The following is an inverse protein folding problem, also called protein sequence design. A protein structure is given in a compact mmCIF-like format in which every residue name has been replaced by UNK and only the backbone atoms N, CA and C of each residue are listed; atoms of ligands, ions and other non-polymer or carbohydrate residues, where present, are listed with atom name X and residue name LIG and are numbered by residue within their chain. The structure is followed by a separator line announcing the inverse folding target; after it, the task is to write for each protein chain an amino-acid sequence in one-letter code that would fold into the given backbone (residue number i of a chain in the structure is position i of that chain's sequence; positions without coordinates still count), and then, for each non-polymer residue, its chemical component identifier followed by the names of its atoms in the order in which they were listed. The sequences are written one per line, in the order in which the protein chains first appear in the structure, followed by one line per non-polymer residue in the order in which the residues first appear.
data_IF_970114232811
#
_entry.id   IF_970114232811
#
_cell.length_a   1.000
_cell.length_b   1.000
_cell.length_c   1.000
_cell.angle_alpha   90.00
_cell.angle_beta   90.00
_cell.angle_gamma   90.00
#
_symmetry.space_group_name_H-M   'P 1'
#
loop_
_entity.id
_entity.type
_entity.pdbx_description
1 polymer ?
#
# COMPACT_ATOMS: atom_id res chain seq x y z
N UNK A 1 -10.55 0.12 -14.40
CA UNK A 1 -10.18 -0.58 -13.22
C UNK A 1 -10.77 -0.75 -11.90
N UNK A 2 -11.43 -1.94 -11.86
CA UNK A 2 -12.71 -2.60 -10.67
C UNK A 2 -12.14 -2.34 -9.38
N UNK A 3 -12.34 -1.75 -8.41
CA UNK A 3 -11.86 -2.16 -6.92
C UNK A 3 -13.27 -3.13 -6.42
N UNK A 4 -12.85 -4.35 -5.94
CA UNK A 4 -13.42 -5.28 -4.82
C UNK A 4 -13.08 -5.32 -3.33
N UNK A 5 -14.32 -4.78 -3.05
CA UNK A 5 -13.71 -4.73 -1.14
C UNK A 5 -13.34 -5.94 -0.99
N UNK A 6 -11.99 -6.33 0.08
CA UNK A 6 -11.48 -6.85 0.92
C UNK A 6 -13.13 -7.73 2.21
N UNK A 7 -13.47 -8.73 2.13
CA UNK A 7 -14.26 -9.19 2.99
C UNK A 7 -13.43 -10.37 3.67
N UNK A 8 -13.68 -11.72 4.18
CA UNK A 8 -13.17 -12.83 4.68
C UNK A 8 -13.53 -13.41 2.99
N UNK A 9 -14.46 -13.23 2.22
CA UNK A 9 -14.45 -13.98 0.89
C UNK A 9 -12.91 -13.99 0.14
N UNK A 10 -12.78 -12.48 0.23
CA UNK A 10 -11.63 -12.21 -0.81
C UNK A 10 -10.39 -12.54 0.04
N UNK A 11 -10.33 -12.84 1.18
CA UNK A 11 -8.68 -13.06 1.73
C UNK A 11 -8.06 -13.73 0.76
N UNK A 12 -8.39 -14.82 1.13
CA UNK A 12 -7.54 -15.78 0.10
C UNK A 12 -6.83 -15.19 -1.12
N UNK A 13 -7.80 -14.85 -1.68
CA UNK A 13 -7.27 -13.72 -3.16
C UNK A 13 -5.99 -12.79 -2.64
N UNK A 14 -6.25 -12.01 -1.88
CA UNK A 14 -5.84 -10.75 -1.54
C UNK A 14 -4.16 -11.68 -0.76
N UNK A 15 -4.32 -12.80 -0.14
CA UNK A 15 -3.10 -13.37 0.07
C UNK A 15 -2.31 -13.91 -0.83
N UNK A 16 -2.75 -14.66 -1.43
CA UNK A 16 -1.95 -14.87 -3.01
C UNK A 16 -1.20 -13.67 -3.45
N UNK A 17 -1.90 -12.50 -3.72
CA UNK A 17 -1.28 -11.68 -4.31
C UNK A 17 -0.14 -10.79 -3.58
N UNK A 18 -0.62 -11.03 -2.30
CA UNK A 18 0.54 -10.10 -1.23
C UNK A 18 1.83 -11.75 -1.08
N UNK A 19 1.68 -12.51 -1.58
CA UNK A 19 2.80 -13.53 -1.47
C UNK A 19 3.56 -13.76 -2.91
N UNK A 20 2.69 -13.12 -3.84
CA UNK A 20 3.48 -12.96 -4.65
C UNK A 20 4.28 -11.47 -4.79
N UNK A 21 3.50 -10.36 -4.56
CA UNK A 21 4.20 -9.01 -4.83
C UNK A 21 5.67 -8.63 -3.60
N UNK A 22 5.28 -9.28 -2.44
CA UNK A 22 6.20 -8.52 -1.29
C UNK A 22 7.41 -9.10 -1.72
N UNK A 23 7.83 -10.66 -2.21
CA UNK A 23 8.78 -11.06 -2.16
C UNK A 23 9.49 -10.32 -3.71
N UNK A 24 8.61 -10.14 -4.29
CA UNK A 24 9.51 -9.66 -5.83
C UNK A 24 10.08 -8.00 -5.61
N UNK A 25 9.03 -7.15 -4.62
CA UNK A 25 9.33 -5.66 -3.95
C UNK A 25 10.61 -5.92 -3.52
N UNK A 26 10.53 -6.60 -2.70
CA UNK A 26 10.87 -6.41 -1.12
C UNK A 26 12.40 -7.25 -0.79
N UNK A 27 12.50 -8.71 -1.06
CA UNK A 27 13.90 -9.21 -1.06
C UNK A 27 14.92 -8.24 -1.63
N UNK A 28 14.78 -7.70 -2.94
CA UNK A 28 15.96 -6.90 -3.04
C UNK A 28 16.65 -5.66 -2.42
N UNK A 29 15.87 -5.20 -1.49
CA UNK A 29 15.75 -4.07 -0.53
C UNK A 29 16.29 -4.38 0.32
N UNK A 30 15.71 -5.50 1.08
CA UNK A 30 15.49 -5.70 2.74
C UNK A 30 15.63 -6.75 2.90
N UNK A 31 16.26 -7.86 2.11
CA UNK A 31 16.58 -9.41 2.30
C UNK A 31 15.38 -10.19 3.03
N UNK A 32 15.64 -11.47 2.09
CA UNK A 32 14.43 -12.60 2.02
C UNK A 32 14.46 -12.71 3.87
N UNK A 33 15.28 -12.31 5.05
CA UNK A 33 14.63 -12.66 6.29
C UNK A 33 13.76 -11.96 6.92
N UNK A 34 14.04 -10.37 6.34
CA UNK A 34 12.77 -9.35 7.19
C UNK A 34 12.13 -9.61 5.61
N UNK A 35 11.93 -9.59 4.50
CA UNK A 35 10.61 -10.06 4.06
C UNK A 35 9.82 -11.29 5.35
N UNK A 36 10.57 -12.28 5.11
CA UNK A 36 9.54 -13.40 5.72
C UNK A 36 9.15 -13.08 7.35
N UNK A 37 10.10 -12.48 8.17
CA UNK A 37 9.56 -11.53 8.97
C UNK A 37 8.12 -10.30 8.72
N UNK A 38 8.56 -9.80 8.19
CA UNK A 38 7.38 -8.86 7.82
C UNK A 38 5.85 -9.26 7.24
N UNK A 39 5.78 -10.70 6.42
CA UNK A 39 4.81 -11.13 6.09
C UNK A 39 4.43 -12.48 6.81
N UNK A 40 5.10 -12.48 8.10
CA UNK A 40 4.39 -13.05 9.46
C UNK A 40 4.00 -12.78 10.16
N UNK A 41 4.54 -11.27 10.04
CA UNK A 41 3.64 -10.17 11.71
C UNK A 41 2.97 -9.31 10.98
N UNK A 42 3.68 -8.55 10.46
CA UNK A 42 3.13 -6.84 9.78
C UNK A 42 1.71 -7.44 8.45
N UNK A 43 2.53 -8.08 7.94
CA UNK A 43 1.45 -8.17 6.26
C UNK A 43 0.73 -9.98 6.18
N UNK A 44 0.36 -10.65 7.21
CA UNK A 44 -0.02 -12.19 7.84
C UNK A 44 -1.49 -11.88 7.72
N UNK A 45 -1.78 -13.33 7.29
CA UNK A 45 -3.67 -12.93 7.03
C UNK A 45 -4.68 -12.62 8.33
N UNK A 46 -4.17 -13.16 9.46
CA UNK A 46 -4.10 -12.53 10.72
C UNK A 46 -4.15 -11.20 11.22
N UNK A 47 -3.40 -10.71 10.47
CA UNK A 47 -2.98 -9.29 10.98
C UNK A 47 -4.13 -8.41 10.40
N UNK A 48 -4.36 -8.70 8.92
CA UNK A 48 -5.10 -8.22 7.75
C UNK A 48 -6.68 -8.73 8.16
N UNK A 49 -7.15 -9.25 8.99
CA UNK A 49 -8.02 -9.45 9.73
C UNK A 49 -8.31 -8.54 10.60
N UNK A 50 -6.91 -8.58 11.69
CA UNK A 50 -7.39 -7.43 12.60
C UNK A 50 -7.34 -6.24 11.90
N UNK A 51 -6.67 -6.18 11.23
CA UNK A 51 -7.32 -4.10 10.33
C UNK A 51 -8.16 -4.36 9.79
N UNK A 52 -9.21 -4.99 8.62
CA UNK A 52 -10.23 -5.16 8.82
C UNK A 52 -11.15 -4.54 9.76
N UNK A 53 -10.92 -5.14 10.80
CA UNK A 53 -11.69 -4.73 11.79
C UNK A 53 -11.68 -3.85 12.69
N UNK A 54 -10.46 -3.24 12.46
CA UNK A 54 -9.99 -1.77 13.08
C UNK A 54 -10.02 -0.80 12.32
N UNK A 55 -11.22 -1.10 10.91
CA UNK A 55 -11.91 -0.02 10.02
C UNK A 55 -10.71 0.57 8.75
N UNK A 56 -9.54 -0.80 8.92
CA UNK A 56 -8.87 -0.67 7.31
C UNK A 56 -9.51 -1.05 6.49
N UNK A 57 -9.51 -0.21 5.20
CA UNK A 57 -10.05 -0.55 3.97
C UNK A 57 -9.18 -1.42 2.87
N UNK A 58 -9.61 -2.75 2.80
CA UNK A 58 -8.56 -2.79 1.51
C UNK A 58 -9.49 -3.51 0.31
N UNK A 59 -8.90 -3.55 -0.77
CA UNK A 59 -9.79 -3.72 -1.80
C UNK A 59 -8.48 -4.48 -2.56
N UNK A 60 -9.06 -5.65 -3.48
CA UNK A 60 -8.29 -6.09 -4.85
C UNK A 60 -8.74 -5.14 -5.81
N UNK A 61 -7.66 -4.72 -6.77
CA UNK A 61 -7.51 -4.26 -7.99
C UNK A 61 -8.12 -5.20 -9.47
N UNK A 62 -9.03 -5.12 -9.53
CA UNK A 62 -9.08 -5.92 -10.70
C UNK A 62 -9.11 -5.12 -12.21
N UNK A 63 -8.57 -5.86 -13.29
CA UNK A 63 -8.91 -5.18 -15.00
C UNK A 63 -9.25 -6.77 -15.74
N UNK A 64 -9.67 -6.24 -16.42
CA UNK A 64 -10.65 -7.15 -17.09
C UNK A 64 -10.48 -9.10 -16.51
N UNK A 65 -11.60 -8.95 -15.60
CA UNK A 65 -11.89 -9.66 -14.37
C UNK A 65 -10.58 -10.62 -13.87
N UNK A 66 -9.59 -9.77 -14.04
CA UNK A 66 -8.12 -10.38 -13.50
C UNK A 66 -7.51 -9.25 -12.44
N UNK A 67 -7.64 -10.29 -11.37
CA UNK A 67 -6.51 -9.00 -10.02
C UNK A 67 -5.05 -8.97 -11.13
N UNK A 68 -5.02 -7.69 -10.04
CA UNK A 68 -3.72 -6.89 -11.04
C UNK A 68 -2.91 -6.44 -9.49
N UNK A 69 -3.37 -6.32 -8.63
CA UNK A 69 -2.87 -5.79 -7.51
C UNK A 69 -3.60 -5.42 -6.53
N UNK A 70 -3.20 -4.84 -5.04
CA UNK A 70 -4.33 -4.61 -4.19
C UNK A 70 -3.95 -3.23 -3.41
N UNK A 71 -5.06 -2.48 -2.89
CA UNK A 71 -4.47 -1.11 -2.19
C UNK A 71 -5.68 -1.42 -1.24
N UNK A 72 -4.61 -0.40 0.28
CA UNK A 72 -5.52 -0.59 1.48
C UNK A 72 -5.74 1.23 2.05
N UNK A 73 -6.67 1.55 2.44
CA UNK A 73 -6.33 2.96 3.22
C UNK A 73 -7.01 2.88 4.76
N UNK A 74 -6.38 3.98 5.16
CA UNK A 74 -7.54 4.49 6.71
C UNK A 74 -7.68 5.95 6.48
N UNK A 75 -8.78 6.01 6.95
CA UNK A 75 -9.02 7.43 7.69
C UNK A 75 -8.37 7.82 8.66
N UNK A 76 -7.80 8.91 9.13
CA UNK A 76 -7.02 8.89 10.22
C UNK A 76 -7.24 10.78 10.68
N UNK A 77 -8.11 11.45 11.29
CA UNK A 77 -8.10 12.84 11.29
C UNK A 77 -8.08 13.87 10.89
N UNK A 78 -9.37 13.23 9.56
CA UNK A 78 -9.53 14.09 7.97
C UNK A 78 -8.37 13.93 6.92
N UNK A 79 -7.35 12.52 7.16
CA UNK A 79 -7.06 12.38 6.20
C UNK A 79 -6.62 11.04 5.88
N UNK A 80 -6.45 10.80 3.89
CA UNK A 80 -6.06 9.40 3.65
C UNK A 80 -4.88 9.16 4.51
N UNK A 81 -4.70 8.02 5.18
CA UNK A 81 -3.44 7.06 4.75
C UNK A 81 -3.45 5.90 4.00
N UNK A 82 -2.70 6.40 3.18
CA UNK A 82 -2.59 5.08 1.85
C UNK A 82 -1.45 4.45 2.35
N UNK A 83 -2.33 2.87 2.76
CA UNK A 83 -1.33 2.11 3.95
C UNK A 83 -0.54 1.01 2.80
N UNK A 84 -0.82 0.75 1.94
CA UNK A 84 -0.47 -0.56 0.83
C UNK A 84 -1.07 0.17 -0.71
N UNK A 85 -0.11 0.12 -1.58
CA UNK A 85 -0.31 -0.10 -2.91
C UNK A 85 0.76 -0.76 -3.79
N UNK A 86 -0.48 -1.72 -4.24
CA UNK A 86 0.54 -2.32 -4.85
C UNK A 86 0.09 -3.32 -6.41
N UNK A 87 0.78 -3.23 -7.11
CA UNK A 87 0.76 -3.36 -8.84
C UNK A 87 1.56 -4.52 -9.30
N UNK A 88 1.05 -6.04 -9.36
CA UNK A 88 1.66 -6.95 -10.13
C UNK A 88 2.85 -6.45 -10.83
N UNK A 89 3.72 -7.19 -11.41
CA UNK A 89 4.98 -6.75 -12.06
C UNK A 89 4.78 -6.64 -13.44
N UNK A 90 3.74 -7.48 -14.18
CA UNK A 90 2.98 -7.77 -15.38
C UNK A 90 2.07 -6.44 -15.87
N UNK A 91 1.82 -5.56 -15.07
CA UNK A 91 1.16 -4.34 -15.22
C UNK A 91 1.47 -3.34 -14.90
N UNK A 92 2.77 -3.40 -14.44
CA UNK A 92 3.10 -1.88 -13.93
C UNK A 92 3.61 -1.04 -15.10
N UNK A 93 3.83 0.04 -15.20
CA UNK A 93 4.41 1.16 -16.23
C UNK A 93 2.66 1.28 -17.54
N UNK A 94 1.33 0.79 -17.22
CA UNK A 94 0.33 0.71 -18.18
C UNK A 94 -0.51 2.15 -17.59
N UNK A 95 -0.20 2.90 -16.65
CA UNK A 95 -1.01 4.11 -16.03
C UNK A 95 -1.91 3.46 -14.89
N UNK A 96 -2.11 2.25 -14.41
CA UNK A 96 -3.29 1.54 -13.78
C UNK A 96 -2.81 2.10 -11.99
N UNK A 97 -1.22 3.02 -11.26
CA UNK A 97 -1.27 3.42 -10.60
C UNK A 97 -1.75 4.97 -10.42
N UNK A 98 -1.63 6.12 -11.58
CA UNK A 98 -2.12 7.21 -11.22
C UNK A 98 -4.21 6.57 -11.23
N UNK A 99 -4.85 5.70 -11.70
CA UNK A 99 -5.80 5.25 -11.59
C UNK A 99 -6.27 5.24 -10.53
N UNK A 100 -5.53 4.51 -9.52
CA UNK A 100 -5.57 4.34 -8.52
C UNK A 100 -5.36 5.79 -7.44
N UNK A 101 -5.16 6.31 -8.04
CA UNK A 101 -4.50 7.77 -7.44
C UNK A 101 -5.51 8.63 -7.64
N UNK A 102 -6.27 8.76 -8.38
CA UNK A 102 -7.74 9.53 -8.76
C UNK A 102 -8.61 8.76 -8.09
N UNK A 103 -8.71 7.97 -7.72
CA UNK A 103 -9.59 7.25 -6.99
C UNK A 103 -9.82 7.82 -5.40
N UNK A 104 -8.37 7.61 -5.05
CA UNK A 104 -8.13 8.24 -3.57
C UNK A 104 -8.08 9.59 -3.57
N UNK A 105 -8.14 10.86 -4.53
CA UNK A 105 -8.74 11.71 -4.78
C UNK A 105 -10.23 12.11 -4.78
N UNK A 106 -10.69 11.12 -5.34
CA UNK A 106 -12.05 11.23 -5.29
C UNK A 106 -12.78 10.68 -4.13
N UNK A 107 -12.56 9.72 -3.31
CA UNK A 107 -12.59 9.34 -2.15
C UNK A 107 -12.06 10.65 -1.52
N UNK A 108 -11.41 11.06 -1.19
CA UNK A 108 -11.02 12.27 -0.32
C UNK A 108 -12.03 13.38 -0.28
N UNK A 109 -12.38 13.68 -1.24
CA UNK A 109 -13.16 14.72 -2.09
C UNK A 109 -14.56 14.75 -0.90
N UNK A 110 -15.09 13.46 -1.30
CA UNK A 110 -16.63 13.09 -1.17
C UNK A 110 -16.28 12.96 0.79
N UNK A 111 -15.67 12.45 1.15
CA UNK A 111 -15.02 12.81 2.98
C UNK A 111 -14.82 14.25 3.96
N UNK A 112 -14.36 14.99 2.44
CA UNK A 112 -13.92 16.24 2.54
C UNK A 112 -12.43 16.11 3.36
N UNK A 113 -11.64 15.27 3.22
CA UNK A 113 -10.36 15.57 3.54
C UNK A 113 -9.48 15.81 2.83
N UNK A 114 -8.47 16.41 3.19
CA UNK A 114 -7.19 17.56 2.45
C UNK A 114 -6.23 17.17 2.27
N UNK A 115 -6.00 15.76 2.74
CA UNK A 115 -4.44 15.49 2.64
C UNK A 115 -4.50 13.89 2.42
N UNK A 116 -3.64 13.32 1.77
CA UNK A 116 -3.34 11.81 1.35
C UNK A 116 -2.05 11.94 1.98
N UNK A 117 -1.62 11.01 3.11
CA UNK A 117 -0.33 10.45 2.91
C UNK A 117 0.19 8.81 3.09
N UNK A 118 1.33 8.55 2.60
CA UNK A 118 1.61 7.07 2.94
C UNK A 118 3.25 6.99 3.62
N UNK A 119 3.63 6.03 3.65
CA UNK A 119 4.86 5.43 4.15
C UNK A 119 5.60 4.94 3.30
N UNK A 120 6.62 4.80 2.56
CA UNK A 120 7.68 4.29 1.31
C UNK A 120 9.23 3.89 2.05
N UNK A 121 9.09 2.47 1.95
CA UNK A 121 10.82 2.34 2.33
C UNK A 121 11.31 3.12 1.72
N UNK A 122 12.61 3.79 2.09
CA UNK A 122 13.76 4.66 1.22
C UNK A 122 14.49 3.84 0.28
N UNK A 123 14.56 2.50 0.45
CA UNK A 123 14.92 1.50 -0.89
C UNK A 123 14.49 1.40 -1.83
N UNK A 124 13.27 1.78 -1.98
CA UNK A 124 12.30 1.87 -2.97
C UNK A 124 12.07 2.96 -3.98
N UNK A 125 12.82 2.85 -4.62
CA UNK A 125 13.35 4.06 -5.34
C UNK A 125 12.28 4.15 -6.53
N UNK A 126 11.96 3.24 -7.07
CA UNK A 126 10.82 3.09 -8.06
C UNK A 126 9.55 3.72 -7.55
N UNK A 127 9.10 3.36 -6.67
CA UNK A 127 7.37 4.06 -5.81
C UNK A 127 7.76 5.32 -5.32
N UNK A 128 8.98 5.76 -4.80
CA UNK A 128 8.96 7.13 -4.73
C UNK A 128 9.10 8.25 -5.73
N UNK A 129 9.50 7.92 -6.59
CA UNK A 129 9.69 8.64 -8.10
C UNK A 129 8.31 8.54 -8.86
N UNK A 130 7.69 7.38 -8.51
CA UNK A 130 6.04 7.08 -8.91
C UNK A 130 5.14 8.33 -8.02
N UNK A 131 5.44 8.61 -6.90
CA UNK A 131 4.76 9.32 -5.47
C UNK A 131 4.84 10.55 -6.00
N UNK A 132 6.39 11.73 -6.58
CA UNK A 132 6.81 12.42 -6.28
C UNK A 132 6.07 12.73 -7.92
N UNK A 133 6.14 12.00 -9.27
CA UNK A 133 5.29 12.14 -10.03
C UNK A 133 3.76 12.55 -10.07
N UNK A 134 3.24 11.88 -8.61
CA UNK A 134 1.78 12.10 -8.38
C UNK A 134 1.36 13.11 -7.47
N UNK A 135 2.70 13.76 -7.25
CA UNK A 135 2.37 15.20 -6.72
C UNK A 135 2.66 14.82 -4.96
N UNK A 136 3.28 13.39 -4.57
CA UNK A 136 3.90 13.67 -3.12
C UNK A 136 5.08 14.36 -2.57
N UNK A 137 5.10 15.08 -1.77
CA UNK A 137 6.32 15.50 -1.16
C UNK A 137 6.63 14.47 -0.28
N UNK A 138 8.28 14.26 0.18
CA UNK A 138 8.70 13.65 1.27
C UNK A 138 9.08 14.55 2.46
N UNK A 139 8.41 14.13 3.67
CA UNK A 139 7.87 15.16 4.60
C UNK A 139 8.86 14.90 5.97
N UNK A 140 9.01 13.81 6.25
CA UNK A 140 10.01 13.20 7.46
C UNK A 140 10.58 11.92 6.98
N UNK A 141 11.85 11.44 7.60
CA UNK A 141 12.38 10.16 7.57
C UNK A 141 11.70 9.38 9.06
N UNK A 142 11.17 7.97 8.81
CA UNK A 142 10.78 7.01 10.01
C UNK A 142 11.85 6.27 9.85
N UNK A 143 12.26 5.98 11.09
CA UNK A 143 13.29 4.77 11.81
C UNK A 143 12.30 4.14 12.78
N UNK A 144 11.72 2.97 12.29
CA UNK A 144 11.34 1.64 13.41
C UNK A 144 11.71 0.70 13.89
N UNK A 145 12.38 0.44 14.68
CA UNK A 145 12.63 -1.00 15.20
C UNK A 145 11.57 -1.36 15.39
N UNK A 146 11.78 -2.91 14.65
CA UNK A 146 10.69 -3.86 14.52
C UNK A 146 10.63 -5.29 15.07
N UNK A 147 11.56 -5.05 15.62
CA UNK A 147 12.47 -6.67 16.81
C UNK A 147 13.26 -7.26 15.41
N UNK A 148 13.66 -8.31 15.89
CA UNK A 148 14.38 -9.57 16.05
C UNK A 148 15.84 -8.89 14.99
N UNK A 149 15.94 -7.55 15.49
CA UNK A 149 17.19 -6.53 15.24
C UNK A 149 17.53 -6.15 13.35
N UNK A 150 16.09 -6.03 13.23
CA UNK A 150 15.25 -5.57 11.92
C UNK A 150 15.01 -4.45 11.69
N UNK A 151 14.82 -3.67 10.95
CA UNK A 151 14.39 -1.72 10.99
C UNK A 151 13.69 -1.93 9.98
N UNK A 152 13.17 -1.01 9.98
CA UNK A 152 11.55 -0.37 8.88
C UNK A 152 12.46 1.00 8.62
N UNK A 153 12.82 1.25 7.53
CA UNK A 153 13.32 2.69 7.38
C UNK A 153 12.75 3.15 5.89
N UNK A 154 11.69 4.02 6.61
CA UNK A 154 10.74 4.73 5.33
C UNK A 154 11.04 5.59 5.39
N UNK A 155 10.78 6.72 4.54
CA UNK A 155 9.97 8.40 4.16
C UNK A 155 8.48 8.04 4.57
N UNK A 156 8.10 9.15 5.26
CA UNK A 156 6.95 9.53 4.95
C UNK A 156 6.07 10.70 3.77
N UNK A 157 5.26 10.44 2.90
CA UNK A 157 4.98 11.24 1.84
C UNK A 157 3.73 11.67 1.90
N UNK A 158 3.19 12.97 1.36
CA UNK A 158 1.96 13.35 1.63
C UNK A 158 2.24 14.20 0.22
N UNK A 159 0.47 14.65 0.06
CA UNK A 159 -0.03 15.22 -1.54
C UNK A 159 -1.08 16.12 -0.19
N UNK A 160 -1.07 17.45 -0.57
CA UNK A 160 -2.07 17.94 -0.56
C UNK A 160 -2.50 18.29 -1.09
N UNK A 161 -4.36 18.11 -1.08
CA UNK A 161 -5.79 17.95 -2.12
C UNK A 161 -6.25 19.69 -2.03
N UNK A 162 -6.87 19.82 -2.86
CA UNK A 162 -7.75 20.98 -3.54
C UNK A 162 -8.60 21.71 -2.67
#
# INVERSE_FOLDING_TARGET
MEKIKVTENELDELMAVIQEVWPEVFVPIIGQKQVDYMLKTYQSKKQIQKELTEGVSYFLLKSEEKTVGYTAYEEINGKIYLSKLYLLNKVRGQGLTSSVFRWYEELAAQTKEREIFLRVNQGNHQAIEVYKHEGFEITEELISDIGQGFQMVDYKMKKALA
#
